data_IF_219027934476
#
_entry.id   IF_219027934476
#
_cell.length_a   1.000
_cell.length_b   1.000
_cell.length_c   1.000
_cell.angle_alpha   90.00
_cell.angle_beta   90.00
_cell.angle_gamma   90.00
#
_symmetry.space_group_name_H-M   'P 1'
#
loop_
_entity.id
_entity.type
_entity.pdbx_description
1 polymer ?
#
# COMPACT_ATOMS: atom_id res chain seq x y z
N UNK A 1 -14.45 4.74 13.17
CA UNK A 1 -13.35 5.04 13.48
C UNK A 1 -12.50 3.65 12.61
N UNK A 2 -11.92 4.10 11.01
CA UNK A 2 -10.94 3.18 10.60
C UNK A 2 -9.64 2.51 11.44
N UNK A 3 -9.89 1.29 11.50
CA UNK A 3 -8.45 0.48 11.80
C UNK A 3 -7.38 0.66 11.07
N UNK A 4 -6.19 0.69 11.77
CA UNK A 4 -4.90 0.87 11.20
C UNK A 4 -4.89 -0.16 10.17
N UNK A 5 -4.97 -0.68 10.35
CA UNK A 5 -4.90 -2.20 8.98
C UNK A 5 -5.92 -1.77 7.98
N UNK A 6 -7.06 -0.93 7.69
CA UNK A 6 -8.01 -1.07 6.71
C UNK A 6 -7.02 0.25 6.35
N UNK A 7 -6.59 0.90 6.95
CA UNK A 7 -5.93 2.24 5.91
C UNK A 7 -4.50 1.95 5.39
N UNK A 8 -3.88 1.06 5.86
CA UNK A 8 -2.98 0.07 5.21
C UNK A 8 -2.94 -1.00 4.04
N UNK A 9 -4.27 -1.49 3.94
CA UNK A 9 -4.52 -2.17 2.94
C UNK A 9 -4.79 -1.16 1.84
N UNK A 10 -6.16 -0.32 1.98
CA UNK A 10 -6.20 0.63 1.28
C UNK A 10 -5.18 1.41 0.58
N UNK A 11 -3.94 1.75 1.24
CA UNK A 11 -2.47 1.99 0.27
C UNK A 11 -1.78 1.21 -0.35
N UNK A 12 -2.28 -0.04 0.25
CA UNK A 12 -1.35 -1.30 -0.61
C UNK A 12 -2.00 -1.50 -1.74
N UNK A 13 -3.29 -1.18 -2.05
CA UNK A 13 -4.11 -1.96 -3.26
C UNK A 13 -3.88 -0.58 -3.94
N UNK A 14 -3.65 0.92 -3.44
CA UNK A 14 -3.51 1.36 -4.48
C UNK A 14 -1.80 1.59 -4.98
N UNK A 15 -0.44 1.04 -4.31
CA UNK A 15 0.29 0.65 -4.78
C UNK A 15 0.20 -0.44 -5.79
N UNK A 16 -0.20 -0.93 -5.74
CA UNK A 16 -0.42 -2.29 -6.41
C UNK A 16 -1.20 -1.76 -7.93
N UNK A 17 -2.68 -1.22 -7.75
CA UNK A 17 -3.03 -0.82 -8.83
C UNK A 17 -2.47 0.06 -9.86
N UNK A 18 -1.44 1.17 -8.87
CA UNK A 18 -0.87 1.88 -9.94
C UNK A 18 0.38 1.05 -11.50
N UNK A 19 0.37 -0.69 -11.08
CA UNK A 19 0.67 -1.22 -11.90
C UNK A 19 -0.21 -2.05 -12.84
N UNK A 20 -1.54 -2.10 -12.11
CA UNK A 20 -3.14 -3.06 -13.20
C UNK A 20 -3.92 -1.95 -12.54
N UNK A 21 -5.05 -2.04 -13.60
CA UNK A 21 -6.48 -1.76 -13.53
C UNK A 21 -7.20 -1.82 -12.74
N UNK A 22 -6.90 -3.27 -12.00
CA UNK A 22 -7.83 -3.86 -11.12
C UNK A 22 -6.50 -4.61 -9.90
N UNK A 23 -6.44 -4.15 -8.70
CA UNK A 23 -6.04 -4.94 -7.39
C UNK A 23 -6.94 -4.49 -6.40
N UNK A 24 -7.81 -5.12 -6.70
CA UNK A 24 -8.43 -5.40 -5.26
C UNK A 24 -8.57 -6.37 -4.27
N UNK A 25 -7.52 -5.85 -3.06
CA UNK A 25 -7.69 -7.29 -1.64
C UNK A 25 -8.57 -7.22 -1.43
N UNK A 26 -8.96 -8.76 -0.77
CA UNK A 26 -9.65 -9.48 0.22
C UNK A 26 -9.33 -8.46 1.06
N UNK A 27 -10.46 -7.85 1.80
CA UNK A 27 -10.51 -7.27 3.45
C UNK A 27 -10.78 -8.08 4.63
N UNK A 28 -11.30 -9.12 4.01
CA UNK A 28 -11.29 -10.24 4.82
C UNK A 28 -9.78 -10.80 5.37
N UNK A 29 -9.02 -10.57 4.58
CA UNK A 29 -7.27 -11.10 4.58
C UNK A 29 -6.94 -10.26 6.15
N UNK A 30 -7.79 -8.92 6.63
CA UNK A 30 -6.85 -8.48 7.72
C UNK A 30 -6.92 -8.97 8.85
N UNK A 31 -8.09 -9.90 9.03
CA UNK A 31 -8.13 -10.59 10.21
C UNK A 31 -6.84 -11.48 10.29
N UNK A 32 -6.28 -11.99 9.15
CA UNK A 32 -5.13 -12.78 9.72
C UNK A 32 -3.92 -12.04 8.68
N UNK A 33 -3.83 -11.17 8.78
CA UNK A 33 -2.40 -10.29 8.42
C UNK A 33 -2.34 -9.42 10.26
N UNK A 34 -1.15 -9.73 10.37
CA UNK A 34 -0.88 -8.41 11.28
C UNK A 34 -0.38 -7.32 10.62
N UNK A 35 -0.51 -6.35 11.40
CA UNK A 35 0.19 -4.80 11.46
C UNK A 35 1.56 -4.58 10.54
N UNK A 36 1.94 -5.29 11.30
CA UNK A 36 3.81 -5.56 10.96
C UNK A 36 3.81 -6.11 9.97
N UNK A 37 3.10 -7.46 9.12
CA UNK A 37 3.15 -7.76 8.03
C UNK A 37 2.44 -6.23 6.94
N UNK A 38 1.46 -6.00 7.15
CA UNK A 38 0.96 -5.14 6.18
C UNK A 38 1.69 -3.99 6.16
N UNK A 39 2.62 -3.44 7.13
CA UNK A 39 3.67 -2.24 7.04
C UNK A 39 4.79 -2.80 6.08
N UNK A 40 5.12 -4.13 5.88
CA UNK A 40 6.24 -4.97 5.84
C UNK A 40 5.89 -4.77 3.99
N UNK A 41 4.50 -5.30 3.63
CA UNK A 41 4.19 -5.30 2.32
C UNK A 41 4.49 -4.11 1.92
N UNK A 42 3.84 -3.00 2.71
CA UNK A 42 3.62 -1.67 1.53
C UNK A 42 5.17 -1.05 2.04
N UNK A 43 5.99 -1.51 2.76
CA UNK A 43 7.46 -1.21 2.25
C UNK A 43 8.06 -1.28 1.51
N UNK A 44 7.82 -3.04 0.93
CA UNK A 44 8.66 -3.73 -0.27
C UNK A 44 7.82 -3.35 -1.61
N UNK A 45 6.47 -2.69 -1.47
CA UNK A 45 6.14 -2.37 -2.81
C UNK A 45 6.23 -0.60 -3.22
N UNK A 46 6.54 0.04 -1.99
CA UNK A 46 7.16 1.44 -2.20
C UNK A 46 8.61 1.23 -3.00
N UNK A 47 9.37 0.04 -2.14
CA UNK A 47 10.91 -0.15 -3.10
C UNK A 47 11.01 -0.74 -4.32
N UNK A 48 9.64 -1.53 -4.36
CA UNK A 48 9.67 -1.74 -5.87
C UNK A 48 9.23 -0.85 -6.96
N UNK A 49 8.36 0.57 -6.37
CA UNK A 49 7.69 1.39 -7.12
C UNK A 49 8.86 2.27 -7.44
N UNK A 50 9.72 2.65 -6.69
CA UNK A 50 11.03 3.39 -6.64
C UNK A 50 11.66 3.64 -8.04
N UNK A 51 11.50 2.06 -8.65
CA UNK A 51 11.79 2.16 -10.52
C UNK A 51 11.07 2.27 -11.26
N UNK A 52 9.58 2.99 -10.84
CA UNK A 52 8.87 3.31 -12.13
C UNK A 52 8.38 4.74 -11.74
N UNK A 53 9.04 5.45 -12.69
CA UNK A 53 8.88 6.83 -12.83
C UNK A 53 8.41 8.32 -11.59
N UNK A 54 9.24 9.44 -12.35
CA UNK A 54 9.27 10.53 -11.11
C UNK A 54 8.10 10.66 -10.73
N UNK A 55 6.65 11.18 -11.65
CA UNK A 55 5.49 11.17 -10.88
C UNK A 55 4.75 10.41 -9.96
N UNK A 56 5.12 9.68 -9.96
CA UNK A 56 4.76 8.75 -8.69
C UNK A 56 5.40 8.70 -7.07
N UNK A 57 6.93 9.19 -7.58
CA UNK A 57 7.37 9.49 -6.18
C UNK A 57 6.81 11.08 -5.57
N UNK A 58 6.23 11.69 -6.29
CA UNK A 58 5.21 12.37 -5.57
C UNK A 58 4.14 12.42 -5.22
N UNK A 59 3.31 11.56 -5.60
CA UNK A 59 2.34 10.79 -5.00
C UNK A 59 2.52 9.92 -3.88
N UNK A 60 3.46 9.20 -3.67
CA UNK A 60 4.08 8.60 -2.50
C UNK A 60 4.89 9.49 -1.64
N UNK A 61 5.00 10.59 -1.61
CA UNK A 61 5.57 11.29 -0.50
C UNK A 61 4.54 11.86 0.16
N UNK A 62 3.34 11.66 0.25
CA UNK A 62 2.27 12.00 0.65
C UNK A 62 1.90 11.03 1.76
N UNK A 63 2.32 9.62 1.71
CA UNK A 63 2.18 8.27 2.40
C UNK A 63 3.64 8.41 3.09
N UNK A 64 4.85 9.08 3.62
CA UNK A 64 5.84 9.01 4.12
C UNK A 64 5.73 10.17 5.37
N UNK A 65 4.67 10.51 5.56
CA UNK A 65 4.51 12.24 6.57
C UNK A 65 3.85 11.49 7.60
N UNK A 66 3.68 10.71 7.94
CA UNK A 66 2.59 10.20 9.49
C UNK A 66 3.56 8.96 10.23
#
# INVERSE_FOLDING_TARGET
MKNEKETLLSEIETLIAYGRDEATINPDLLAYLELEDLKSMKATLLSRVHTLSEEDKLWLEQFKEY
#
